data_IF_115784289327
#
_entry.id   IF_115784289327
#
_cell.length_a   1.000
_cell.length_b   1.000
_cell.length_c   1.000
_cell.angle_alpha   90.00
_cell.angle_beta   90.00
_cell.angle_gamma   90.00
#
_symmetry.space_group_name_H-M   'P 1'
#
loop_
_entity.id
_entity.type
_entity.pdbx_description
1 polymer ?
#
# COMPACT_ATOMS: atom_id res chain seq x y z
N UNK A 1 5.45 -17.32 -26.13
CA UNK A 1 5.16 -18.57 -27.29
C UNK A 1 3.85 -18.44 -27.28
N UNK A 2 3.17 -18.63 -25.93
CA UNK A 2 1.51 -19.05 -26.40
C UNK A 2 0.46 -18.21 -26.79
N UNK A 3 0.82 -16.56 -26.27
CA UNK A 3 0.60 -15.33 -26.47
C UNK A 3 0.79 -15.43 -28.29
N UNK A 4 1.68 -15.55 -28.44
CA UNK A 4 2.45 -14.74 -29.56
C UNK A 4 1.61 -15.80 -30.70
N UNK A 5 1.05 -16.94 -30.59
CA UNK A 5 0.82 -17.89 -31.21
C UNK A 5 -0.71 -17.41 -31.47
N UNK A 6 -1.35 -17.61 -30.17
CA UNK A 6 -2.88 -16.57 -30.36
C UNK A 6 -2.76 -15.42 -31.10
N UNK A 7 -2.27 -14.59 -31.01
CA UNK A 7 -1.96 -13.05 -31.83
C UNK A 7 -1.89 -13.20 -33.33
N UNK A 8 -1.34 -14.32 -33.79
CA UNK A 8 -1.06 -14.60 -35.08
C UNK A 8 -2.78 -15.33 -35.73
N UNK A 9 -3.50 -16.02 -34.86
CA UNK A 9 -4.81 -16.19 -35.17
C UNK A 9 -5.50 -14.62 -34.99
N UNK A 10 -5.96 -14.43 -33.82
CA UNK A 10 -6.82 -12.94 -33.93
C UNK A 10 -5.96 -12.08 -32.67
N UNK A 11 -5.32 -10.77 -33.10
CA UNK A 11 -4.84 -10.05 -31.85
C UNK A 11 -5.86 -9.40 -30.77
N UNK A 12 -6.74 -9.00 -31.24
CA UNK A 12 -7.25 -8.37 -30.92
C UNK A 12 -8.06 -9.25 -29.42
N UNK A 13 -9.09 -10.72 -29.93
CA UNK A 13 -9.02 -11.83 -29.20
C UNK A 13 -8.07 -12.40 -28.31
N UNK A 14 -6.88 -12.59 -28.55
CA UNK A 14 -5.62 -12.87 -28.02
C UNK A 14 -5.49 -11.81 -26.85
N UNK A 15 -5.10 -10.48 -27.00
CA UNK A 15 -5.06 -9.92 -26.12
C UNK A 15 -6.11 -9.69 -24.91
N UNK A 16 -7.92 -9.77 -25.57
CA UNK A 16 -8.78 -9.55 -24.45
C UNK A 16 -9.14 -10.77 -23.66
N UNK A 17 -8.22 -12.07 -23.88
CA UNK A 17 -7.95 -13.05 -23.45
C UNK A 17 -7.26 -13.49 -22.38
N UNK A 18 -6.18 -13.01 -22.40
CA UNK A 18 -5.36 -12.59 -21.32
C UNK A 18 -4.84 -11.76 -20.51
N UNK A 19 -4.86 -12.32 -19.11
CA UNK A 19 -4.76 -11.35 -18.17
C UNK A 19 -2.97 -10.63 -18.21
N UNK A 20 -2.96 -9.56 -17.43
CA UNK A 20 -2.07 -8.80 -17.52
C UNK A 20 -1.39 -8.12 -16.34
N UNK A 21 -0.43 -7.91 -16.13
CA UNK A 21 0.12 -6.85 -15.15
C UNK A 21 0.29 -7.56 -13.82
N UNK A 22 0.77 -6.94 -12.57
CA UNK A 22 0.76 -8.05 -11.13
C UNK A 22 -0.48 -7.80 -10.70
N UNK A 23 -1.39 -7.40 -10.84
CA UNK A 23 -2.57 -7.55 -10.64
C UNK A 23 -3.79 -8.66 -11.44
N UNK A 24 -2.84 -9.36 -12.00
CA UNK A 24 -3.95 -10.22 -13.18
C UNK A 24 -5.00 -9.82 -13.97
N UNK A 25 -4.96 -8.60 -14.61
CA UNK A 25 -6.28 -8.22 -14.99
C UNK A 25 -6.56 -8.58 -16.45
N UNK A 26 -7.54 -9.11 -16.36
CA UNK A 26 -7.85 -9.90 -17.77
C UNK A 26 -7.85 -8.39 -18.83
N UNK A 27 -7.62 -8.69 -20.24
CA UNK A 27 -7.71 -7.98 -21.16
C UNK A 27 -8.81 -7.28 -21.63
N UNK A 28 -10.14 -8.14 -21.43
CA UNK A 28 -11.49 -7.68 -21.70
C UNK A 28 -11.87 -6.88 -20.82
N UNK A 29 -11.67 -6.27 -19.80
CA UNK A 29 -11.44 -5.52 -19.18
C UNK A 29 -10.88 -4.31 -18.99
N UNK A 30 -10.49 -4.21 -20.53
CA UNK A 30 -9.90 -2.69 -20.66
C UNK A 30 -10.41 -1.56 -20.67
N UNK A 31 -11.54 -1.52 -20.91
CA UNK A 31 -12.34 0.00 -20.69
C UNK A 31 -12.78 0.19 -18.81
N UNK A 32 -12.65 -1.28 -18.51
CA UNK A 32 -13.25 -0.58 -16.85
C UNK A 32 -11.84 0.16 -15.86
N UNK A 33 -10.58 -0.53 -17.06
CA UNK A 33 -8.96 0.45 -16.80
C UNK A 33 -9.12 1.35 -17.19
N UNK A 34 -9.50 2.10 -17.81
CA UNK A 34 -9.54 3.03 -18.95
C UNK A 34 -8.84 2.81 -20.04
N UNK A 35 -8.80 2.10 -20.27
CA UNK A 35 -8.15 1.90 -21.87
C UNK A 35 -9.20 1.76 -22.69
N UNK A 36 -9.06 2.14 -24.09
CA UNK A 36 -9.56 2.43 -25.25
C UNK A 36 -9.88 1.21 -26.18
N UNK A 37 -8.65 -0.23 -25.93
CA UNK A 37 -8.57 -1.23 -26.56
C UNK A 37 -7.70 -2.18 -25.98
N UNK A 38 -8.12 -3.47 -25.82
CA UNK A 38 -7.06 -4.29 -25.48
C UNK A 38 -5.97 -4.23 -25.79
N UNK A 39 -4.93 -3.65 -27.20
CA UNK A 39 -3.91 -3.45 -26.99
C UNK A 39 -3.22 -2.17 -26.37
N UNK A 40 -4.20 -0.77 -26.25
CA UNK A 40 -3.55 0.42 -25.81
C UNK A 40 -3.50 -0.05 -23.76
N UNK A 41 -4.71 -1.26 -23.22
CA UNK A 41 -4.30 -1.79 -22.09
C UNK A 41 -2.95 -2.72 -22.17
N UNK A 42 -2.53 -3.47 -23.05
CA UNK A 42 -1.03 -3.91 -23.13
C UNK A 42 0.01 -3.02 -23.29
N UNK A 43 -0.07 -2.58 -23.95
CA UNK A 43 1.14 -1.30 -23.92
C UNK A 43 1.28 -0.67 -23.22
N UNK A 44 0.16 -0.12 -22.06
CA UNK A 44 0.40 0.99 -20.92
C UNK A 44 0.83 -0.57 -19.99
N UNK A 45 0.66 -1.46 -19.81
CA UNK A 45 1.12 -2.46 -18.44
C UNK A 45 2.62 -3.37 -18.97
N UNK A 46 2.38 -2.99 -20.52
CA UNK A 46 4.24 -3.65 -20.59
C UNK A 46 5.12 -2.39 -20.61
N UNK A 47 4.76 -1.17 -20.36
CA UNK A 47 5.59 -0.20 -20.26
C UNK A 47 6.35 0.47 -18.69
N UNK A 48 5.39 -0.08 -18.28
CA UNK A 48 5.55 0.74 -16.69
C UNK A 48 4.85 -0.22 -15.65
N UNK A 49 5.75 -0.78 -14.56
CA UNK A 49 4.78 -1.50 -13.43
C UNK A 49 3.61 -0.44 -12.80
N UNK A 50 3.92 0.86 -13.11
CA UNK A 50 2.68 2.25 -12.36
C UNK A 50 1.53 1.84 -12.97
N UNK A 51 1.79 1.22 -14.30
CA UNK A 51 0.19 1.12 -15.00
C UNK A 51 -0.68 -0.12 -14.34
N UNK A 52 0.23 -0.96 -13.56
CA UNK A 52 0.07 -2.13 -13.20
C UNK A 52 -0.81 -1.90 -11.94
N UNK A 53 -0.77 -1.18 -10.86
CA UNK A 53 -1.08 -0.61 -10.28
C UNK A 53 -2.51 0.14 -10.39
N UNK A 54 -2.18 1.41 -11.17
CA UNK A 54 -3.19 1.92 -11.99
C UNK A 54 -4.63 0.87 -12.31
N UNK A 55 -4.38 -0.16 -13.27
CA UNK A 55 -5.10 -0.91 -13.32
C UNK A 55 -6.05 -2.07 -12.35
N UNK A 56 -5.15 -2.11 -11.29
CA UNK A 56 -5.36 -2.90 -10.16
C UNK A 56 -6.35 -1.86 -9.24
N UNK A 57 -6.23 -0.21 -8.88
CA UNK A 57 -7.17 0.61 -8.37
C UNK A 57 -8.25 0.51 -9.35
N UNK A 58 -8.39 1.08 -10.49
CA UNK A 58 -9.53 1.09 -11.50
C UNK A 58 -10.10 0.02 -11.41
N UNK A 59 -9.71 -1.58 -11.51
CA UNK A 59 -10.53 -2.76 -11.55
C UNK A 59 -10.98 -2.80 -10.12
N UNK A 60 -10.39 -2.46 -9.02
CA UNK A 60 -11.36 -2.48 -8.01
C UNK A 60 -12.07 -1.39 -7.64
N UNK A 61 -11.87 -0.43 -8.12
CA UNK A 61 -12.95 1.13 -8.27
C UNK A 61 -14.14 0.41 -9.12
N UNK A 62 -14.21 -0.02 -10.19
CA UNK A 62 -14.94 -0.46 -11.05
C UNK A 62 -15.23 1.12 -11.71
N UNK A 63 -16.67 1.29 -12.34
CA UNK A 63 -16.85 1.93 -13.44
C UNK A 63 -17.99 2.60 -12.42
N UNK A 64 -18.31 2.65 -11.29
CA UNK A 64 -19.48 3.57 -10.49
C UNK A 64 -18.92 4.25 -8.92
N UNK A 65 -19.58 4.71 -7.85
CA UNK A 65 -19.23 5.04 -6.65
C UNK A 65 -19.55 3.76 -5.73
N UNK A 66 -20.33 3.48 -6.55
CA UNK A 66 -20.43 2.04 -5.07
C UNK A 66 -19.90 0.68 -5.27
N UNK A 67 -18.48 0.49 -5.41
CA UNK A 67 -17.79 -0.34 -5.23
C UNK A 67 -17.96 -1.42 -4.29
N UNK A 68 -18.33 -2.68 -4.30
CA UNK A 68 -18.80 -3.81 -3.21
C UNK A 68 -17.35 -4.25 -2.77
N UNK A 69 -16.04 -3.98 -3.60
CA UNK A 69 -14.69 -4.58 -3.37
C UNK A 69 -14.13 -3.34 -2.29
N UNK A 70 -14.58 -2.21 -2.82
CA UNK A 70 -14.18 -1.02 -2.21
C UNK A 70 -15.12 -0.64 -0.70
N UNK A 71 -16.30 -1.34 -0.67
CA UNK A 71 -16.72 -1.50 0.75
C UNK A 71 -16.84 -2.24 1.25
N UNK A 72 -16.11 -3.50 1.29
CA UNK A 72 -15.47 -4.34 1.71
C UNK A 72 -14.28 -4.00 2.52
N UNK A 73 -13.20 -3.80 1.61
CA UNK A 73 -12.32 -2.86 2.26
C UNK A 73 -12.07 -2.10 3.19
N UNK A 74 -13.40 -1.12 3.20
CA UNK A 74 -13.69 0.20 4.07
C UNK A 74 -14.39 -0.70 5.48
N UNK A 75 -14.58 -1.71 5.64
CA UNK A 75 -15.29 -2.47 6.53
C UNK A 75 -14.30 -3.02 7.21
N UNK A 76 -13.23 -3.61 6.49
CA UNK A 76 -12.08 -4.24 7.28
C UNK A 76 -12.87 -5.91 6.59
N UNK A 77 -13.49 -6.24 5.39
CA UNK A 77 -14.03 -7.44 5.38
C UNK A 77 -13.47 -8.02 4.64
N UNK A 78 -12.28 -8.53 4.66
CA UNK A 78 -11.23 -8.99 3.75
C UNK A 78 -12.10 -10.55 3.10
N UNK A 79 -12.37 -11.09 3.28
CA UNK A 79 -13.10 -12.70 3.14
C UNK A 79 -14.35 -11.98 2.04
N UNK A 80 -14.98 -11.13 2.27
CA UNK A 80 -15.92 -10.47 0.72
C UNK A 80 -14.73 -9.57 0.00
N UNK A 81 -14.12 -9.36 0.09
CA UNK A 81 -13.06 -8.25 -0.68
C UNK A 81 -12.51 -9.77 -1.66
N UNK A 82 -12.11 -10.38 -0.69
CA UNK A 82 -11.35 -11.87 -1.81
C UNK A 82 -11.94 -12.23 -2.65
N UNK A 83 -13.31 -12.57 -1.96
CA UNK A 83 -15.10 -13.46 -3.10
C UNK A 83 -14.83 -12.03 -4.10
N UNK A 84 -15.19 -11.11 -4.13
CA UNK A 84 -15.27 -10.08 -5.24
C UNK A 84 -14.38 -10.11 -6.12
N UNK A 85 -12.64 -10.14 -5.97
CA UNK A 85 -11.97 -10.01 -6.48
C UNK A 85 -11.13 -11.39 -7.21
N UNK A 86 -10.89 -12.37 -6.30
CA UNK A 86 -10.52 -13.97 -6.56
C UNK A 86 -11.80 -15.16 -6.73
N UNK A 87 -12.90 -14.66 -6.81
CA UNK A 87 -14.05 -15.57 -6.63
C UNK A 87 -14.21 -16.48 -5.43
N UNK A 88 -15.40 -16.85 -5.02
CA UNK A 88 -15.70 -17.90 -3.92
C UNK A 88 -14.93 -18.63 -3.66
N UNK A 89 -14.47 -19.83 -4.37
CA UNK A 89 -13.49 -21.11 -4.22
C UNK A 89 -12.51 -20.96 -3.32
N UNK A 90 -11.84 -19.38 -3.31
CA UNK A 90 -9.94 -19.03 -2.11
C UNK A 90 -10.49 -17.89 -1.61
N UNK A 91 -11.40 -17.21 -1.00
CA UNK A 91 -12.11 -16.32 -0.91
C UNK A 91 -12.07 -16.28 1.23
N UNK A 92 -12.03 -17.23 1.73
CA UNK A 92 -11.49 -17.71 3.06
C UNK A 92 -9.94 -17.71 2.96
N UNK A 93 -8.96 -18.29 2.68
CA UNK A 93 -8.20 -18.33 1.89
C UNK A 93 -7.12 -17.07 1.81
N UNK A 94 -7.35 -16.32 0.72
CA UNK A 94 -7.17 -15.02 0.64
C UNK A 94 -7.40 -13.50 1.79
N UNK A 95 -8.73 -13.86 2.11
CA UNK A 95 -9.05 -12.99 3.27
C UNK A 95 -8.22 -12.93 4.54
N UNK A 96 -7.95 -14.57 4.87
CA UNK A 96 -7.16 -14.46 5.95
C UNK A 96 -5.34 -13.87 5.38
N UNK A 97 -5.14 -14.05 4.66
CA UNK A 97 -3.51 -13.49 4.13
C UNK A 97 -4.03 -12.38 4.18
N UNK A 98 -4.82 -11.49 3.55
CA UNK A 98 -4.97 -10.02 3.53
C UNK A 98 -5.14 -9.86 5.11
N UNK A 99 -5.91 -10.75 6.20
CA UNK A 99 -6.10 -9.70 7.23
C UNK A 99 -4.77 -9.67 8.11
N UNK A 100 -4.16 -10.82 7.66
CA UNK A 100 -2.57 -11.37 8.18
C UNK A 100 -1.61 -10.26 8.24
N UNK A 101 -1.55 -9.84 6.98
CA UNK A 101 -0.53 -8.88 6.18
C UNK A 101 -0.85 -7.73 6.70
N UNK A 102 -2.46 -6.96 7.37
CA UNK A 102 -2.84 -5.72 7.65
C UNK A 102 -2.65 -5.80 8.74
N UNK A 103 -2.72 -7.18 9.85
CA UNK A 103 -2.17 -6.70 11.01
C UNK A 103 -0.88 -6.73 10.63
N UNK A 104 -0.16 -7.43 10.28
CA UNK A 104 1.39 -7.28 10.26
C UNK A 104 1.96 -5.77 10.17
N UNK A 105 1.13 -5.24 9.03
CA UNK A 105 1.31 -4.07 8.73
C UNK A 105 1.20 -2.87 9.64
N UNK A 106 0.01 -3.05 10.40
CA UNK A 106 -0.38 -2.07 11.73
C UNK A 106 0.94 -2.39 12.51
N UNK A 107 1.15 -3.06 13.16
CA UNK A 107 2.05 -3.71 14.24
C UNK A 107 3.39 -3.04 13.77
N UNK A 108 3.80 -3.10 12.27
CA UNK A 108 5.02 -2.51 11.99
C UNK A 108 5.11 -1.02 12.12
N UNK A 109 3.26 -0.52 11.74
CA UNK A 109 3.77 1.18 11.47
C UNK A 109 2.73 1.61 13.10
N UNK A 110 2.49 0.48 13.96
CA UNK A 110 2.21 1.29 15.42
C UNK A 110 3.56 1.89 15.63
N UNK A 111 2.82 2.83 16.86
CA UNK A 111 3.49 3.91 17.36
C UNK A 111 4.52 3.05 18.35
N UNK A 112 6.14 2.74 17.94
CA UNK A 112 6.81 2.25 19.08
C UNK A 112 6.83 2.48 20.63
N UNK A 113 6.74 1.71 21.45
CA UNK A 113 6.26 2.05 22.83
C UNK A 113 7.14 3.45 23.28
N UNK A 114 6.75 4.13 23.87
CA UNK A 114 7.51 5.98 24.31
C UNK A 114 8.95 5.14 24.72
N UNK A 115 9.83 5.46 24.34
CA UNK A 115 11.88 5.05 24.95
C UNK A 115 12.14 6.21 25.87
N UNK A 116 12.64 6.13 26.99
CA UNK A 116 13.36 7.21 27.42
C UNK A 116 14.62 6.64 26.94
N UNK A 117 15.58 7.98 26.76
CA UNK A 117 16.77 8.55 26.63
C UNK A 117 17.53 9.43 27.34
N UNK A 118 18.52 9.10 27.84
CA UNK A 118 19.59 9.78 29.00
C UNK A 118 20.52 10.52 28.35
N UNK A 119 20.45 12.07 27.99
CA UNK A 119 20.89 12.76 27.27
C UNK A 119 22.25 12.64 27.95
N UNK A 120 23.02 12.66 26.56
CA UNK A 120 24.66 12.83 27.59
C UNK A 120 25.86 14.06 26.56
N UNK A 121 26.74 13.84 26.63
CA UNK A 121 27.71 15.43 26.35
C UNK A 121 27.50 15.50 24.34
N UNK A 122 27.22 16.28 24.23
CA UNK A 122 27.57 16.46 22.91
C UNK A 122 25.85 16.04 22.17
N UNK A 123 24.92 16.18 22.50
CA UNK A 123 23.72 15.83 21.94
C UNK A 123 23.14 16.95 22.08
N UNK A 124 22.28 17.29 20.93
CA UNK A 124 21.34 18.32 20.79
C UNK A 124 19.84 17.37 20.42
N UNK A 125 18.52 18.03 20.02
CA UNK A 125 17.79 17.68 20.03
C UNK A 125 17.04 16.98 18.78
N UNK A 126 18.37 17.73 17.81
CA UNK A 126 17.86 17.55 16.11
C UNK A 126 18.78 16.25 16.20
N UNK A 127 20.06 16.13 16.79
CA UNK A 127 20.78 14.70 16.57
C UNK A 127 20.14 13.19 17.45
N UNK A 128 19.50 13.50 18.75
CA UNK A 128 18.44 12.63 18.94
C UNK A 128 17.40 11.99 18.39
N UNK A 129 16.36 13.55 17.56
CA UNK A 129 15.30 13.06 17.25
C UNK A 129 15.92 12.36 15.72
N UNK A 130 17.11 12.72 14.77
CA UNK A 130 17.25 12.21 13.51
C UNK A 130 17.78 10.80 13.93
N UNK A 131 18.35 10.07 15.46
CA UNK A 131 18.67 8.86 15.93
C UNK A 131 17.59 8.50 16.18
N UNK A 132 16.15 8.48 16.03
CA UNK A 132 15.28 7.93 17.02
C UNK A 132 13.84 8.30 15.78
N UNK A 133 14.42 8.75 14.53
CA UNK A 133 13.42 8.86 13.61
C UNK A 133 11.99 9.93 13.83
N UNK A 134 12.09 10.84 14.58
CA UNK A 134 11.13 11.60 15.37
C UNK A 134 11.73 13.55 14.83
N UNK A 135 10.68 14.26 14.94
CA UNK A 135 10.86 15.92 15.17
C UNK A 135 10.97 16.11 16.16
N UNK A 136 12.20 17.21 15.52
CA UNK A 136 12.43 17.89 17.42
C UNK A 136 10.88 18.48 18.09
N UNK A 137 10.01 18.86 17.12
CA UNK A 137 8.84 19.48 17.58
C UNK A 137 7.84 18.18 18.38
N UNK A 138 8.50 17.35 17.74
CA UNK A 138 7.47 16.11 18.83
C UNK A 138 8.06 15.66 20.38
N UNK A 139 9.60 15.70 20.07
CA UNK A 139 10.33 15.47 21.31
C UNK A 139 10.16 16.90 22.11
N UNK A 140 9.84 18.03 21.94
CA UNK A 140 9.81 19.62 22.76
C UNK A 140 7.96 19.16 23.36
N UNK A 141 7.38 18.37 22.66
CA UNK A 141 6.24 18.50 23.07
C UNK A 141 5.80 17.14 23.91
N UNK A 142 6.82 16.56 23.82
CA UNK A 142 6.48 15.06 24.60
C UNK A 142 7.15 14.75 25.86
N UNK A 143 7.90 16.03 25.61
CA UNK A 143 9.01 16.44 27.09
C UNK A 143 8.69 18.19 28.04
N UNK A 144 7.80 18.86 27.22
CA UNK A 144 7.34 20.07 27.93
C UNK A 144 8.61 21.13 27.91
N UNK A 145 9.75 20.54 26.56
CA UNK A 145 10.27 21.38 26.81
C UNK A 145 10.67 23.12 25.98
N UNK A 146 10.54 24.56 27.26
CA UNK A 146 10.09 25.60 26.95
C UNK A 146 11.56 26.12 25.78
N UNK A 147 12.81 25.53 25.77
CA UNK A 147 14.03 26.17 25.54
C UNK A 147 14.70 25.02 24.47
N UNK A 148 13.94 24.50 23.10
CA UNK A 148 14.76 23.65 22.42
C UNK A 148 16.24 23.97 22.30
N UNK A 149 16.63 24.58 22.58
CA UNK A 149 18.06 24.83 21.97
C UNK A 149 18.99 24.24 23.64
N UNK A 150 18.22 23.92 25.07
CA UNK A 150 18.29 24.22 26.22
C UNK A 150 18.50 22.33 26.37
N UNK A 151 19.56 21.36 26.47
CA UNK A 151 18.83 20.33 27.23
C UNK A 151 20.19 20.30 28.34
N UNK A 152 20.10 19.36 28.96
CA UNK A 152 20.88 18.36 29.99
C UNK A 152 21.88 17.65 30.00
N UNK A 153 22.92 17.49 29.98
CA UNK A 153 23.56 16.10 30.20
C UNK A 153 22.91 15.35 31.46
N UNK A 154 22.57 14.05 31.40
CA UNK A 154 21.71 13.22 32.95
C UNK A 154 20.22 13.39 32.27
N UNK A 155 19.54 14.44 31.49
CA UNK A 155 18.33 14.80 31.66
C UNK A 155 17.51 13.71 30.70
N UNK A 156 16.80 12.69 31.40
CA UNK A 156 16.16 11.95 30.70
C UNK A 156 14.51 12.37 29.84
N UNK A 157 14.54 11.93 28.82
CA UNK A 157 14.07 12.19 27.65
C UNK A 157 12.92 11.22 26.98
N UNK A 158 11.26 11.50 27.03
CA UNK A 158 10.58 10.64 26.68
C UNK A 158 10.65 10.57 24.55
N UNK A 159 11.36 9.81 24.64
CA UNK A 159 11.12 9.63 22.55
C UNK A 159 9.80 9.11 22.58
N UNK A 160 8.55 10.08 21.53
CA UNK A 160 7.51 9.74 20.90
C UNK A 160 7.97 8.76 20.23
N UNK A 161 6.75 7.72 19.75
CA UNK A 161 6.95 6.99 18.50
C UNK A 161 6.99 7.97 17.35
N UNK A 162 7.33 7.48 16.40
CA UNK A 162 7.47 7.94 15.13
C UNK A 162 6.32 8.05 14.12
#
# INVERSE_FOLDING_TARGET
EALDIARRIDDDLALRSTSMGLAQVMGFNHARVGHRSPRSMFDALSSDVRYHLLAMFDFVRGTGRDSRAIDALRREDYVAFARTYNGSGHAGYYGALIEADVAAFRALRAPGAARTYTVVAGDTLSRIGRRFGVSVVALVRANAIEDPDLIRVGQRLTIPPS
#
